data_IF_914328296360
#
_entry.id   IF_914328296360
#
_cell.length_a   1.000
_cell.length_b   1.000
_cell.length_c   1.000
_cell.angle_alpha   90.00
_cell.angle_beta   90.00
_cell.angle_gamma   90.00
#
_symmetry.space_group_name_H-M   'P 1'
#
loop_
_entity.id
_entity.type
_entity.pdbx_description
1 polymer ?
#
# COMPACT_ATOMS: atom_id res chain seq x y z
N UNK A 1 4.98 -30.77 35.37
CA UNK A 1 3.67 -29.93 34.84
C UNK A 1 4.22 -28.81 33.77
N UNK A 2 5.01 -28.67 32.43
CA UNK A 2 5.50 -27.29 31.85
C UNK A 2 3.95 -26.62 31.29
N UNK A 3 4.08 -25.25 31.80
CA UNK A 3 3.13 -24.05 31.80
C UNK A 3 3.16 -24.12 30.46
N UNK A 4 1.88 -24.31 29.68
CA UNK A 4 1.41 -23.52 28.40
C UNK A 4 1.37 -22.42 28.43
N UNK A 5 2.78 -21.55 27.35
CA UNK A 5 2.35 -20.03 26.97
C UNK A 5 1.70 -20.06 25.95
N UNK A 6 0.60 -19.71 26.07
CA UNK A 6 -0.32 -18.93 24.82
C UNK A 6 0.03 -17.51 23.93
N UNK A 7 0.92 -18.62 22.43
CA UNK A 7 1.56 -17.75 21.98
C UNK A 7 0.00 -16.71 21.59
N UNK A 8 -0.06 -15.48 21.47
CA UNK A 8 -1.09 -15.05 20.47
C UNK A 8 -0.25 -14.58 19.51
N UNK A 9 -0.35 -15.16 18.19
CA UNK A 9 -0.49 -15.12 16.74
C UNK A 9 -1.22 -13.36 16.87
N UNK A 10 -0.53 -12.31 16.10
CA UNK A 10 -1.45 -11.09 15.46
C UNK A 10 -2.12 -12.32 14.62
N UNK A 11 -3.44 -11.98 14.48
CA UNK A 11 -4.60 -11.82 13.75
C UNK A 11 -4.06 -11.50 12.71
N UNK A 12 -3.80 -12.05 11.83
CA UNK A 12 -3.94 -11.45 10.45
C UNK A 12 -5.82 -11.19 10.25
N UNK A 13 -5.61 -10.51 9.81
CA UNK A 13 -7.11 -9.79 9.71
C UNK A 13 -6.67 -10.08 7.71
N UNK A 14 -7.64 -11.26 7.07
CA UNK A 14 -7.49 -11.05 5.75
C UNK A 14 -8.38 -10.07 5.33
N UNK A 15 -7.78 -9.33 4.66
CA UNK A 15 -8.33 -8.03 4.14
C UNK A 15 -9.32 -8.37 3.19
N UNK A 16 -10.74 -7.57 3.09
CA UNK A 16 -11.77 -8.08 2.17
C UNK A 16 -11.25 -7.97 0.94
N UNK A 17 -11.96 -8.76 0.09
CA UNK A 17 -11.41 -9.05 -1.31
C UNK A 17 -11.98 -7.55 -1.98
N UNK A 18 -11.01 -6.61 -2.29
CA UNK A 18 -11.43 -4.95 -2.08
C UNK A 18 -10.23 -3.98 -1.77
N UNK A 19 -9.20 -4.73 -0.88
CA UNK A 19 -7.98 -3.94 -0.18
C UNK A 19 -8.63 -3.02 0.82
N UNK A 20 -7.79 -2.69 1.76
CA UNK A 20 -8.18 -1.17 2.90
C UNK A 20 -7.99 0.08 1.86
N UNK A 21 -9.44 0.74 1.97
CA UNK A 21 -9.56 1.58 1.61
C UNK A 21 -9.69 3.01 2.15
N UNK A 22 -8.32 3.74 2.60
CA UNK A 22 -7.99 4.80 3.29
C UNK A 22 -8.46 5.53 2.83
N UNK A 23 -8.93 6.79 4.25
CA UNK A 23 -9.64 8.05 3.74
C UNK A 23 -9.20 8.80 3.13
N UNK A 24 -9.92 9.25 1.76
CA UNK A 24 -8.91 10.29 0.96
C UNK A 24 -8.70 11.49 1.45
N UNK A 25 -7.50 12.08 0.98
CA UNK A 25 -6.88 13.06 1.51
C UNK A 25 -5.95 14.09 0.22
N UNK A 26 -5.79 15.34 0.35
CA UNK A 26 -4.98 16.02 -0.69
C UNK A 26 -5.39 15.57 -2.34
N UNK A 27 -6.75 15.58 -2.40
CA UNK A 27 -7.76 14.75 -3.58
C UNK A 27 -7.18 13.64 -4.34
N UNK A 28 -6.55 12.84 -3.31
CA UNK A 28 -5.81 11.29 -3.70
C UNK A 28 -6.67 10.38 -2.57
N UNK A 29 -6.97 9.14 -3.31
CA UNK A 29 -7.41 8.05 -2.60
C UNK A 29 -6.54 6.84 -2.54
N UNK A 30 -6.04 6.32 -1.16
CA UNK A 30 -5.40 5.20 -1.72
C UNK A 30 -5.91 3.86 -0.85
N UNK A 31 -5.66 2.89 -1.52
CA UNK A 31 -6.30 1.81 -1.61
C UNK A 31 -4.87 0.57 -1.79
N UNK A 32 -4.92 0.09 -0.28
CA UNK A 32 -4.09 -1.03 0.08
C UNK A 32 -4.49 -2.17 -0.70
N UNK A 33 -3.91 -3.01 -1.29
CA UNK A 33 -4.27 -4.51 -1.81
C UNK A 33 -3.48 -5.78 -1.38
N UNK A 34 -2.42 -5.33 -0.66
CA UNK A 34 -1.82 -6.53 0.16
C UNK A 34 -0.95 -5.97 1.15
N UNK A 35 -0.49 -6.81 2.14
CA UNK A 35 -0.05 -6.59 3.40
C UNK A 35 -0.16 -6.15 4.51
N UNK A 36 0.61 -6.11 5.47
CA UNK A 36 0.33 -5.24 6.33
C UNK A 36 1.00 -3.68 6.44
N UNK A 37 0.04 -2.60 5.90
CA UNK A 37 0.65 -1.40 6.09
C UNK A 37 -0.57 -0.59 6.15
N UNK A 38 -0.20 0.31 7.13
CA UNK A 38 -1.25 1.17 7.64
C UNK A 38 -1.39 2.54 6.49
N UNK A 39 -2.43 2.73 6.19
CA UNK A 39 -3.17 4.13 5.70
C UNK A 39 -2.02 5.06 6.00
N UNK A 40 -1.70 5.50 6.86
CA UNK A 40 -0.41 6.67 7.30
C UNK A 40 0.46 6.53 6.43
N UNK A 41 1.24 5.34 6.87
CA UNK A 41 2.39 4.68 6.37
C UNK A 41 2.28 4.86 4.87
N UNK A 42 1.28 4.59 4.10
CA UNK A 42 0.76 4.43 2.56
C UNK A 42 1.04 5.85 1.70
N UNK A 43 0.22 6.72 3.01
CA UNK A 43 0.41 7.71 2.78
C UNK A 43 1.60 8.78 2.70
N UNK A 44 2.59 8.31 3.54
CA UNK A 44 3.86 9.49 3.30
C UNK A 44 4.79 9.24 2.75
N UNK A 45 4.39 7.27 1.97
CA UNK A 45 4.87 7.16 0.39
C UNK A 45 4.31 7.58 -0.54
N UNK A 46 3.24 7.83 -0.31
CA UNK A 46 2.50 8.31 -2.14
C UNK A 46 2.80 9.41 -2.16
N UNK A 47 3.32 10.67 -0.84
CA UNK A 47 3.46 11.91 -1.12
C UNK A 47 4.84 12.24 -1.31
N UNK A 48 5.35 11.25 -1.56
CA UNK A 48 7.08 11.53 -2.12
C UNK A 48 6.96 11.17 -3.45
N UNK A 49 5.68 10.43 -4.31
CA UNK A 49 6.04 9.87 -5.92
C UNK A 49 5.93 11.22 -6.70
N UNK A 50 6.84 11.82 -7.40
CA UNK A 50 6.74 12.68 -8.20
C UNK A 50 5.52 12.09 -9.52
N UNK A 51 4.68 12.75 -9.50
CA UNK A 51 3.51 12.14 -10.78
C UNK A 51 4.35 12.79 -11.76
N UNK A 52 5.25 13.49 -12.57
CA UNK A 52 5.26 13.81 -13.54
C UNK A 52 7.37 13.80 -14.03
N UNK A 53 7.89 13.03 -12.89
CA UNK A 53 8.97 12.09 -13.00
C UNK A 53 9.02 11.05 -13.53
N UNK A 54 9.72 9.73 -13.64
CA UNK A 54 10.25 8.92 -13.69
C UNK A 54 8.97 8.23 -13.38
N UNK A 55 9.27 7.37 -14.77
CA UNK A 55 7.35 6.02 -14.57
C UNK A 55 7.48 4.80 -13.45
N UNK A 56 9.07 4.97 -13.12
CA UNK A 56 9.00 4.04 -12.20
C UNK A 56 10.23 4.58 -10.96
N UNK A 57 9.70 5.06 -10.16
CA UNK A 57 10.57 5.57 -8.84
C UNK A 57 10.34 4.19 -7.30
N UNK A 58 11.52 4.62 -6.65
CA UNK A 58 12.46 3.55 -5.90
C UNK A 58 12.16 4.86 -4.20
N UNK A 59 11.45 4.55 -3.69
CA UNK A 59 10.73 5.69 -2.28
C UNK A 59 10.59 4.35 -1.11
N UNK A 60 11.84 4.94 -0.34
CA UNK A 60 12.11 3.96 0.80
C UNK A 60 12.02 2.41 0.25
N UNK A 61 10.91 1.32 1.04
CA UNK A 61 10.94 0.30 0.70
C UNK A 61 10.30 -0.65 -0.57
N UNK A 62 9.54 0.53 -1.43
CA UNK A 62 8.57 0.67 -1.97
C UNK A 62 9.40 0.96 -3.73
N UNK A 63 8.62 0.25 -4.45
CA UNK A 63 8.89 0.45 -5.96
C UNK A 63 7.59 0.42 -6.55
N UNK A 64 7.63 2.20 -6.96
CA UNK A 64 6.09 2.68 -7.74
C UNK A 64 6.39 2.90 -9.05
N UNK A 65 5.04 2.77 -9.55
CA UNK A 65 4.73 2.22 -10.90
C UNK A 65 3.79 3.36 -11.72
N UNK A 66 4.32 4.06 -12.16
CA UNK A 66 3.14 5.01 -13.04
C UNK A 66 2.15 4.67 -13.20
N UNK A 67 0.44 4.91 -13.38
CA UNK A 67 -0.60 4.20 -13.89
C UNK A 67 -0.23 4.10 -15.54
N UNK A 68 -1.42 3.69 -16.02
CA UNK A 68 -1.20 4.28 -17.08
C UNK A 68 -2.70 4.09 -17.73
N UNK A 69 -3.00 4.09 -19.37
CA UNK A 69 -4.54 4.34 -20.00
C UNK A 69 -5.17 3.18 -19.73
N UNK A 70 -4.53 2.19 -19.50
CA UNK A 70 -5.08 0.98 -19.09
C UNK A 70 -5.05 0.31 -17.64
N UNK A 71 -4.54 1.01 -17.03
CA UNK A 71 -5.09 1.05 -15.59
C UNK A 71 -5.78 1.92 -15.16
N UNK A 72 -6.35 3.09 -15.97
CA UNK A 72 -7.42 4.05 -15.59
C UNK A 72 -8.28 3.91 -14.50
N UNK A 73 -8.64 4.58 -13.50
CA UNK A 73 -8.02 5.42 -13.30
C UNK A 73 -6.87 5.68 -11.76
N UNK A 74 -6.35 5.01 -12.01
CA UNK A 74 -5.20 4.43 -11.20
C UNK A 74 -3.87 5.18 -11.38
N UNK A 75 -3.39 6.49 -10.47
CA UNK A 75 -2.50 7.13 -10.77
C UNK A 75 -0.83 6.82 -10.54
N UNK A 76 -0.40 5.87 -9.61
CA UNK A 76 0.53 5.31 -9.94
C UNK A 76 -0.06 3.91 -8.59
N UNK A 77 1.06 2.85 -8.72
CA UNK A 77 0.80 1.56 -7.47
C UNK A 77 2.80 1.41 -7.15
N UNK A 78 2.21 0.98 -5.43
CA UNK A 78 3.64 1.15 -5.20
C UNK A 78 3.77 -0.61 -4.61
N UNK A 79 4.79 -1.30 -4.83
CA UNK A 79 4.59 -2.51 -4.19
C UNK A 79 6.49 -2.27 -3.34
N UNK A 80 6.07 -3.11 -2.34
CA UNK A 80 7.11 -3.22 -1.34
C UNK A 80 7.91 -4.36 -2.20
N UNK A 81 9.39 -4.33 -1.96
CA UNK A 81 10.64 -5.08 -2.21
C UNK A 81 10.51 -6.33 -0.64
N UNK A 82 9.71 -6.16 -0.32
CA UNK A 82 9.97 -7.07 1.39
C UNK A 82 9.36 -8.41 1.35
N UNK A 83 9.54 -9.05 2.33
CA UNK A 83 8.68 -10.45 2.55
C UNK A 83 7.33 -10.47 2.96
N UNK A 84 6.97 -9.22 3.29
CA UNK A 84 5.55 -8.95 3.42
C UNK A 84 4.56 -8.48 1.98
N UNK A 85 5.24 -7.79 1.25
CA UNK A 85 5.07 -7.82 0.22
C UNK A 85 4.09 -6.73 0.12
N UNK A 86 3.99 -5.98 0.88
CA UNK A 86 2.51 -4.57 1.05
C UNK A 86 2.75 -3.82 -0.32
N UNK A 87 1.65 -3.90 -1.22
CA UNK A 87 1.31 -3.18 -2.09
C UNK A 87 -0.40 -2.04 -2.02
N UNK A 88 -0.05 -0.70 -2.24
CA UNK A 88 -0.75 0.14 -2.75
C UNK A 88 -1.13 0.83 -3.33
N UNK A 89 -2.09 1.23 -4.17
CA UNK A 89 -2.68 1.90 -5.23
C UNK A 89 -3.03 3.11 -4.95
N UNK A 90 -2.34 3.94 -5.57
CA UNK A 90 -3.29 5.94 -5.66
C UNK A 90 -3.91 5.65 -6.29
N UNK A 91 -5.51 6.39 -6.48
CA UNK A 91 -6.26 6.87 -7.32
C UNK A 91 -6.53 8.34 -6.77
N UNK A 92 -6.83 9.37 -7.94
CA UNK A 92 -8.01 10.25 -7.74
C UNK A 92 -9.32 10.14 -6.43
N UNK A 93 -9.26 11.22 -5.90
CA UNK A 93 -10.16 11.32 -4.66
C UNK A 93 -11.71 11.84 -5.49
#
# INVERSE_FOLDING_TARGET
>A
MPVAAFVMAPSAVAQPPGGEHCAPSGGQSIVITAGDIDCITAADFAAQYDLYGDKFQTIGPFTCYSGNAMTAPLLFQCVADTADAAEFGVYPA
#
